data_IF_600659870149
#
_entry.id   IF_600659870149
#
_cell.length_a   1.000
_cell.length_b   1.000
_cell.length_c   1.000
_cell.angle_alpha   90.00
_cell.angle_beta   90.00
_cell.angle_gamma   90.00
#
_symmetry.space_group_name_H-M   'P 1'
#
loop_
_entity.id
_entity.type
_entity.pdbx_description
1 polymer ?
#
# COMPACT_ATOMS: atom_id res chain seq x y z
N UNK A 1 -7.00 -16.26 -24.96
CA UNK A 1 -6.86 -15.29 -24.66
C UNK A 1 -7.15 -15.49 -23.06
N UNK A 2 -6.70 -14.11 -22.64
CA UNK A 2 -7.01 -13.70 -20.77
C UNK A 2 -8.13 -13.74 -20.64
N UNK A 3 -8.88 -14.41 -19.53
CA UNK A 3 -10.09 -14.67 -18.83
C UNK A 3 -10.01 -14.04 -17.70
N UNK A 4 -11.17 -12.87 -17.32
CA UNK A 4 -11.17 -13.05 -15.74
C UNK A 4 -12.18 -13.82 -14.93
N UNK A 5 -12.26 -14.11 -14.01
CA UNK A 5 -13.16 -14.83 -13.49
C UNK A 5 -13.13 -14.68 -11.65
N UNK A 6 -14.35 -14.44 -11.07
CA UNK A 6 -14.48 -14.25 -9.60
C UNK A 6 -15.46 -15.30 -9.64
N UNK A 7 -15.45 -15.60 -7.66
CA UNK A 7 -16.20 -16.73 -7.19
C UNK A 7 -16.36 -16.14 -5.98
N UNK A 8 -17.67 -16.51 -5.32
CA UNK A 8 -17.64 -16.50 -3.56
C UNK A 8 -17.55 -17.60 -2.95
N UNK A 9 -16.66 -17.64 -2.33
CA UNK A 9 -16.08 -19.09 -1.37
C UNK A 9 -17.71 -19.35 -0.43
N UNK A 10 -17.83 -20.38 -0.52
CA UNK A 10 -19.43 -20.78 0.35
C UNK A 10 -18.71 -20.27 2.14
N UNK A 11 -17.64 -19.66 2.38
CA UNK A 11 -16.86 -19.79 3.75
C UNK A 11 -17.34 -18.13 3.59
N UNK A 12 -17.39 -17.42 2.59
CA UNK A 12 -17.34 -15.66 2.58
C UNK A 12 -16.82 -14.85 1.65
N UNK A 13 -15.32 -15.75 2.00
CA UNK A 13 -13.92 -14.77 0.94
C UNK A 13 -14.64 -14.73 -0.35
N UNK A 14 -13.86 -13.90 -0.97
CA UNK A 14 -13.67 -13.68 -2.70
C UNK A 14 -12.38 -14.63 -2.98
N UNK A 15 -13.04 -15.13 -4.35
CA UNK A 15 -11.84 -15.87 -5.10
C UNK A 15 -11.95 -15.08 -6.61
N UNK A 16 -11.04 -14.59 -6.73
CA UNK A 16 -10.84 -13.97 -8.54
C UNK A 16 -9.82 -14.94 -9.05
N UNK A 17 -9.61 -14.67 -10.45
CA UNK A 17 -8.82 -15.58 -11.03
C UNK A 17 -8.41 -15.11 -12.48
N UNK A 18 -7.37 -15.17 -12.78
CA UNK A 18 -7.24 -14.10 -14.45
C UNK A 18 -6.57 -15.67 -15.23
N UNK A 19 -7.17 -16.28 -15.74
CA UNK A 19 -6.20 -17.51 -16.60
C UNK A 19 -5.44 -16.82 -17.64
N UNK A 20 -4.18 -17.08 -17.77
CA UNK A 20 -2.82 -16.91 -18.62
C UNK A 20 -2.54 -18.05 -19.79
N UNK A 21 -3.24 -19.03 -20.23
CA UNK A 21 -2.46 -19.66 -20.74
C UNK A 21 -1.39 -19.88 -21.73
N UNK A 22 -0.96 -18.86 -21.95
CA UNK A 22 0.47 -18.60 -23.07
C UNK A 22 1.91 -18.64 -22.07
N UNK A 23 1.58 -18.34 -20.55
CA UNK A 23 2.83 -18.44 -19.44
C UNK A 23 2.81 -19.92 -18.87
N UNK A 24 3.62 -19.94 -17.97
CA UNK A 24 4.07 -21.78 -17.66
C UNK A 24 4.01 -21.88 -15.86
N UNK A 25 3.66 -19.97 -15.59
CA UNK A 25 4.12 -19.48 -14.26
C UNK A 25 2.49 -19.45 -13.76
N UNK A 26 2.36 -19.72 -12.55
CA UNK A 26 1.22 -18.97 -11.41
C UNK A 26 1.70 -18.12 -10.16
N UNK A 27 0.56 -17.20 -9.92
CA UNK A 27 1.15 -16.66 -8.75
C UNK A 27 -0.40 -16.69 -8.26
N UNK A 28 -0.48 -16.74 -6.41
CA UNK A 28 -1.76 -16.28 -5.69
C UNK A 28 -1.13 -14.98 -4.88
N UNK A 29 -1.73 -14.48 -4.32
CA UNK A 29 -2.41 -12.69 -4.01
C UNK A 29 -3.11 -13.08 -2.40
N UNK A 30 -3.42 -13.20 -1.34
CA UNK A 30 -4.17 -13.48 -0.12
C UNK A 30 -4.61 -12.30 0.75
N UNK A 31 -5.40 -11.47 0.91
CA UNK A 31 -5.23 -10.23 1.39
C UNK A 31 -6.23 -10.41 2.48
N UNK A 32 -6.14 -11.07 3.73
CA UNK A 32 -6.98 -10.74 4.81
C UNK A 32 -7.00 -9.27 5.64
N UNK A 33 -8.07 -8.75 5.84
CA UNK A 33 -8.24 -8.13 6.71
C UNK A 33 -7.92 -7.28 8.16
N UNK A 34 -6.60 -8.22 8.04
CA UNK A 34 -5.51 -7.83 9.45
C UNK A 34 -4.52 -6.99 9.29
N UNK A 35 -4.91 -5.85 8.84
CA UNK A 35 -3.82 -4.49 8.46
C UNK A 35 -3.57 -3.57 9.88
N UNK A 36 -2.62 -2.69 10.08
CA UNK A 36 -2.73 -1.93 10.91
C UNK A 36 -4.22 -1.29 11.77
N UNK A 37 -4.60 -1.20 10.63
CA UNK A 37 -5.98 -0.03 11.12
C UNK A 37 -6.80 -0.94 12.16
N UNK A 38 -6.49 -2.49 12.04
CA UNK A 38 -7.46 -2.85 13.07
C UNK A 38 -6.10 -3.13 14.83
N UNK A 39 -4.84 -3.15 14.45
CA UNK A 39 -4.09 -2.93 15.69
C UNK A 39 -4.92 -2.45 17.13
N UNK A 40 -5.15 -2.72 18.31
CA UNK A 40 -5.62 -2.17 18.77
C UNK A 40 -4.74 -0.98 19.63
N UNK A 41 -5.59 -0.06 20.85
CA UNK A 41 -5.09 1.09 21.19
C UNK A 41 -3.88 0.69 21.94
N UNK A 42 -2.53 1.70 21.90
CA UNK A 42 -1.28 0.91 22.21
C UNK A 42 -0.63 -0.25 21.74
N UNK A 43 -1.32 -0.96 20.71
CA UNK A 43 -0.81 -2.27 20.36
C UNK A 43 -0.47 -2.27 18.91
N UNK A 44 0.35 -0.85 18.43
CA UNK A 44 0.40 -0.63 17.08
C UNK A 44 2.24 -1.11 16.42
N UNK A 45 1.50 -2.60 15.59
CA UNK A 45 2.70 -3.30 15.27
C UNK A 45 2.06 -5.13 15.59
N UNK A 46 1.34 -4.87 16.14
CA UNK A 46 0.16 -6.79 16.42
C UNK A 46 0.14 -7.22 15.19
N UNK A 47 -0.26 -6.48 13.80
CA UNK A 47 -0.61 -6.74 12.51
C UNK A 47 0.24 -7.51 11.75
N UNK A 48 2.26 -6.89 12.18
CA UNK A 48 3.26 -6.57 11.72
C UNK A 48 3.67 -8.19 12.08
N UNK A 49 3.88 -8.24 13.70
CA UNK A 49 4.19 -9.74 14.32
C UNK A 49 3.38 -10.93 13.82
N UNK A 50 2.00 -10.81 13.95
CA UNK A 50 0.77 -11.84 13.50
C UNK A 50 1.08 -11.99 12.43
N UNK A 51 1.23 -11.19 10.90
CA UNK A 51 1.90 -11.36 9.90
C UNK A 51 3.23 -12.47 9.47
N UNK A 52 4.09 -12.32 10.23
CA UNK A 52 5.43 -13.01 10.46
C UNK A 52 5.31 -14.31 11.52
N UNK A 53 4.43 -14.49 12.47
CA UNK A 53 4.21 -15.40 13.15
C UNK A 53 3.46 -16.37 12.39
N UNK A 54 2.80 -16.02 11.44
CA UNK A 54 1.66 -17.05 10.82
C UNK A 54 2.43 -17.97 9.83
N UNK A 55 3.75 -17.32 9.25
CA UNK A 55 4.72 -18.42 8.14
C UNK A 55 5.74 -19.50 9.46
N UNK A 56 5.59 -19.22 10.68
CA UNK A 56 6.16 -20.01 11.93
C UNK A 56 5.42 -21.50 12.21
N UNK A 57 4.84 -21.46 11.43
CA UNK A 57 3.76 -23.22 11.91
C UNK A 57 2.68 -22.87 10.58
N UNK A 58 1.83 -24.14 10.67
CA UNK A 58 0.45 -24.13 10.16
C UNK A 58 0.19 -24.97 10.00
N UNK A 59 -1.02 -25.30 9.94
CA UNK A 59 -1.47 -26.74 9.69
C UNK A 59 -0.95 -28.05 10.79
N UNK A 60 -0.23 -28.81 10.24
CA UNK A 60 0.58 -30.12 10.92
C UNK A 60 2.30 -29.68 10.79
N UNK A 61 2.72 -28.30 10.13
CA UNK A 61 3.55 -28.44 9.44
C UNK A 61 4.41 -27.15 10.31
N UNK A 62 5.47 -27.84 10.84
CA UNK A 62 6.30 -26.59 11.63
C UNK A 62 6.84 -25.85 10.58
N UNK A 63 7.34 -24.67 11.43
CA UNK A 63 8.19 -23.42 10.29
C UNK A 63 8.80 -23.92 9.45
N UNK A 64 9.61 -24.94 9.94
CA UNK A 64 10.69 -25.33 9.14
C UNK A 64 10.21 -26.20 7.97
N UNK A 65 8.96 -26.96 8.09
CA UNK A 65 9.12 -28.25 7.02
C UNK A 65 7.77 -27.45 6.31
N UNK A 66 7.48 -26.09 6.93
CA UNK A 66 6.55 -24.95 5.79
C UNK A 66 7.61 -24.60 4.98
N UNK A 67 8.36 -23.92 5.04
CA UNK A 67 9.92 -23.25 4.22
C UNK A 67 9.85 -24.43 3.33
N UNK A 68 10.32 -25.45 3.72
CA UNK A 68 11.01 -26.81 2.93
C UNK A 68 9.88 -27.14 1.96
N UNK A 69 8.76 -27.53 2.06
CA UNK A 69 7.44 -27.44 1.25
C UNK A 69 7.20 -26.48 0.57
N UNK A 70 7.43 -25.61 0.69
CA UNK A 70 7.66 -24.53 -0.44
C UNK A 70 8.74 -24.26 -1.35
N UNK A 71 9.79 -24.49 -1.14
CA UNK A 71 10.66 -24.61 -1.66
C UNK A 71 11.43 -25.33 -2.34
N UNK A 72 10.60 -26.44 -1.87
CA UNK A 72 10.79 -27.83 -2.54
C UNK A 72 10.08 -28.05 -3.71
N UNK A 73 8.82 -27.23 -3.77
CA UNK A 73 7.54 -26.37 -5.33
C UNK A 73 8.61 -25.17 -5.81
N UNK A 74 9.55 -24.64 -5.30
CA UNK A 74 10.24 -23.96 -6.28
C UNK A 74 9.19 -22.38 -6.08
N UNK A 75 8.13 -22.43 -5.32
CA UNK A 75 7.54 -21.09 -4.55
C UNK A 75 8.00 -20.31 -4.33
N UNK A 76 7.92 -19.13 -4.92
CA UNK A 76 8.30 -17.74 -4.33
C UNK A 76 7.40 -17.43 -3.20
N UNK A 77 7.69 -16.74 -1.85
CA UNK A 77 7.04 -16.33 -1.23
C UNK A 77 7.37 -15.10 -0.47
N UNK A 78 6.30 -14.65 -0.29
CA UNK A 78 6.49 -13.17 0.71
C UNK A 78 4.83 -12.75 1.35
N UNK A 79 5.27 -12.41 2.30
CA UNK A 79 4.44 -11.53 3.50
C UNK A 79 4.32 -10.35 3.63
N UNK A 80 3.44 -9.42 3.86
CA UNK A 80 3.67 -7.68 4.23
C UNK A 80 2.38 -7.47 4.97
N UNK A 81 2.16 -6.24 5.84
CA UNK A 81 1.40 -5.66 6.12
C UNK A 81 1.02 -4.19 5.90
N UNK A 82 0.19 -4.02 5.23
CA UNK A 82 -0.35 -2.73 5.19
C UNK A 82 -1.30 -1.76 5.79
N UNK A 83 -1.27 -0.53 5.81
CA UNK A 83 -2.67 -0.10 6.30
C UNK A 83 -4.01 -1.18 6.57
N UNK A 84 -4.17 -1.68 5.90
CA UNK A 84 -6.05 -2.51 5.95
C UNK A 84 -5.76 -3.53 5.67
N UNK A 85 -4.82 -4.44 5.33
CA UNK A 85 -4.79 -5.83 4.41
C UNK A 85 -3.39 -6.07 5.36
N UNK A 86 -3.05 -7.52 5.71
CA UNK A 86 -1.92 -8.25 5.50
C UNK A 86 -2.13 -9.46 4.44
N UNK A 87 -0.95 -9.31 3.38
CA UNK A 87 -0.81 -9.84 2.43
C UNK A 87 0.40 -11.42 2.03
N UNK A 88 -0.56 -12.22 2.07
CA UNK A 88 0.34 -13.64 1.26
C UNK A 88 0.54 -13.86 0.43
N UNK A 89 1.78 -13.78 -0.65
CA UNK A 89 1.40 -14.33 -1.88
C UNK A 89 2.78 -15.37 -1.74
N UNK A 90 2.72 -15.84 -3.55
CA UNK A 90 3.46 -16.60 -3.98
C UNK A 90 3.39 -16.68 -5.64
N UNK A 91 4.17 -17.27 -5.93
CA UNK A 91 4.67 -17.29 -7.45
C UNK A 91 5.49 -18.52 -7.54
N UNK A 92 5.07 -19.39 -8.82
CA UNK A 92 5.30 -20.82 -8.32
C UNK A 92 5.42 -20.97 -10.21
N UNK A 93 5.99 -22.28 -10.79
CA UNK A 93 5.27 -22.80 -11.89
C UNK A 93 4.00 -23.75 -11.82
N UNK A 94 3.29 -22.97 -12.63
CA UNK A 94 1.20 -23.34 -12.76
C UNK A 94 1.19 -25.11 -12.45
N UNK A 95 2.09 -25.93 -12.87
CA UNK A 95 2.02 -27.00 -12.46
C UNK A 95 1.77 -27.41 -10.80
N UNK A 96 2.60 -26.94 -9.96
CA UNK A 96 2.79 -26.83 -8.50
C UNK A 96 1.69 -25.62 -7.90
N UNK A 97 1.04 -25.20 -8.40
CA UNK A 97 -0.43 -24.83 -7.73
C UNK A 97 -1.23 -25.11 -7.32
N UNK A 98 -1.44 -26.43 -7.43
CA UNK A 98 -2.78 -27.22 -6.52
C UNK A 98 -1.79 -27.99 -5.55
N UNK A 99 -0.95 -27.97 -5.13
CA UNK A 99 0.06 -28.37 -4.29
C UNK A 99 0.56 -26.94 -3.21
N UNK A 100 0.65 -26.19 -3.72
CA UNK A 100 0.59 -24.48 -2.92
C UNK A 100 -0.55 -24.51 -2.22
N UNK A 101 -1.44 -24.79 -2.84
CA UNK A 101 -3.07 -23.88 -2.62
C UNK A 101 -3.47 -24.26 -1.23
N UNK A 102 -2.77 -25.52 -0.51
CA UNK A 102 -3.35 -26.17 0.33
C UNK A 102 -2.37 -25.41 1.73
N UNK A 103 -0.87 -25.07 1.91
CA UNK A 103 -0.16 -24.63 2.31
C UNK A 103 -0.59 -23.09 2.40
N UNK A 104 -0.79 -22.64 1.60
CA UNK A 104 -1.55 -21.34 1.92
C UNK A 104 -2.95 -20.89 3.23
N UNK A 105 -3.78 -21.99 2.42
CA UNK A 105 -4.81 -22.19 3.31
C UNK A 105 -4.79 -22.61 4.88
N UNK A 106 -3.42 -23.35 4.91
CA UNK A 106 -2.94 -23.58 6.42
C UNK A 106 -2.44 -22.88 6.83
N UNK A 107 -1.41 -21.95 6.20
CA UNK A 107 -1.23 -20.47 6.58
C UNK A 107 -2.09 -19.44 7.20
N UNK A 108 -3.36 -19.14 6.73
CA UNK A 108 -4.48 -18.38 6.70
C UNK A 108 -5.51 -18.99 8.04
N UNK A 109 -5.88 -20.31 7.56
CA UNK A 109 -6.98 -20.80 8.61
C UNK A 109 -6.56 -21.73 10.17
N UNK A 110 -5.38 -21.81 9.61
CA UNK A 110 -4.98 -22.82 11.22
C UNK A 110 -3.57 -22.75 11.18
N UNK A 111 -2.81 -20.91 11.42
CA UNK A 111 -1.87 -20.49 11.74
C UNK A 111 -1.31 -21.29 13.15
N UNK A 112 -0.12 -22.09 13.84
CA UNK A 112 0.23 -22.52 14.51
C UNK A 112 0.49 -21.38 16.01
N UNK A 113 1.13 -20.00 15.43
CA UNK A 113 1.64 -19.02 16.01
C UNK A 113 2.37 -19.47 17.92
N UNK A 114 3.44 -20.32 17.32
CA UNK A 114 4.21 -20.98 18.12
C UNK A 114 4.81 -20.18 19.32
N UNK A 115 4.49 -20.36 20.85
CA UNK A 115 4.89 -19.48 21.34
C UNK A 115 6.51 -19.55 21.42
N UNK A 116 7.10 -20.40 21.70
CA UNK A 116 8.66 -20.50 21.47
C UNK A 116 9.47 -19.70 20.14
N UNK A 117 8.92 -18.82 19.26
CA UNK A 117 9.36 -18.32 18.30
C UNK A 117 8.74 -16.88 18.29
N UNK A 118 7.84 -16.64 19.42
CA UNK A 118 7.53 -15.46 19.28
C UNK A 118 8.27 -14.32 19.87
N UNK A 119 9.66 -14.35 20.90
CA UNK A 119 10.53 -13.49 21.16
C UNK A 119 11.12 -13.24 19.98
N UNK A 120 11.81 -14.30 19.38
CA UNK A 120 12.62 -13.70 18.25
C UNK A 120 11.91 -13.26 16.61
N UNK A 121 10.69 -13.28 16.54
CA UNK A 121 9.66 -13.00 15.81
C UNK A 121 9.63 -10.99 15.88
N UNK A 122 9.35 -11.13 17.20
CA UNK A 122 9.28 -9.67 17.93
C UNK A 122 10.36 -9.18 17.95
N UNK A 123 11.53 -9.54 18.05
CA UNK A 123 13.46 -8.75 18.19
C UNK A 123 13.61 -8.47 16.92
N UNK A 124 13.06 -9.10 15.43
CA UNK A 124 13.47 -9.48 14.57
C UNK A 124 12.90 -8.35 13.96
N UNK A 125 11.24 -7.56 14.11
CA UNK A 125 10.62 -6.65 13.92
C UNK A 125 10.89 -5.86 14.61
N UNK A 126 11.49 -5.49 15.95
CA UNK A 126 12.43 -3.91 16.40
C UNK A 126 13.13 -4.60 15.95
N UNK A 127 14.55 -5.07 15.24
CA UNK A 127 15.44 -4.75 14.79
C UNK A 127 14.89 -3.69 13.59
N UNK A 128 14.19 -4.11 12.60
CA UNK A 128 14.02 -3.75 11.54
C UNK A 128 13.44 -2.04 11.58
N UNK A 129 12.53 -2.21 13.02
CA UNK A 129 11.85 -0.65 13.69
C UNK A 129 13.00 0.03 13.85
N UNK A 130 14.02 -0.36 14.34
CA UNK A 130 15.11 0.56 14.92
C UNK A 130 15.71 0.84 13.88
N UNK A 131 16.13 0.15 12.97
CA UNK A 131 16.67 0.35 11.42
C UNK A 131 16.13 1.36 10.79
N UNK A 132 14.65 1.34 10.62
CA UNK A 132 13.73 2.25 10.04
C UNK A 132 13.67 3.43 10.59
N UNK A 133 13.98 3.76 11.85
CA UNK A 133 14.31 4.66 12.85
C UNK A 133 15.38 5.69 12.33
N UNK A 134 16.35 5.13 11.89
CA UNK A 134 17.61 5.60 11.69
C UNK A 134 17.76 6.40 10.24
N UNK A 135 16.64 5.92 9.48
CA UNK A 135 16.11 6.57 7.98
C UNK A 135 15.21 8.19 8.66
N UNK A 136 15.65 9.26 8.44
CA UNK A 136 15.03 10.63 8.28
C UNK A 136 13.77 10.70 7.41
N UNK A 137 13.70 10.03 6.24
CA UNK A 137 12.33 10.14 5.56
C UNK A 137 11.29 9.27 6.37
N UNK A 138 11.76 8.46 6.80
CA UNK A 138 10.82 7.03 7.51
C UNK A 138 10.35 7.76 8.36
N UNK A 139 10.52 8.32 9.17
CA UNK A 139 10.76 9.46 10.39
C UNK A 139 9.58 10.25 10.37
N UNK A 140 9.68 11.17 9.04
CA UNK A 140 9.27 12.50 8.85
C UNK A 140 7.86 11.56 8.47
N UNK A 141 7.68 10.61 6.95
CA UNK A 141 6.32 10.29 6.54
C UNK A 141 5.55 9.69 7.69
N UNK A 142 6.26 8.91 8.80
CA UNK A 142 5.18 8.04 10.07
C UNK A 142 4.76 9.57 10.43
N UNK A 143 5.62 10.61 10.93
CA UNK A 143 5.12 11.75 11.93
C UNK A 143 4.30 12.64 11.00
N UNK A 144 4.04 12.81 9.31
CA UNK A 144 3.45 13.47 8.93
C UNK A 144 1.93 12.50 8.28
N UNK A 145 1.99 11.31 8.04
CA UNK A 145 0.77 10.25 7.85
C UNK A 145 0.15 10.40 9.17
N UNK A 146 0.64 10.17 10.54
CA UNK A 146 -0.29 10.23 11.75
C UNK A 146 -0.47 11.31 12.10
N UNK A 147 -0.65 12.48 11.15
CA UNK A 147 -1.21 13.80 11.69
C UNK A 147 -1.88 14.07 10.67
N UNK A 148 -2.01 13.44 9.61
CA UNK A 148 -2.73 14.00 8.61
C UNK A 148 -4.20 13.30 8.58
N UNK A 149 -3.43 11.77 8.32
CA UNK A 149 -4.48 10.57 8.61
C UNK A 149 -5.80 10.50 9.93
N UNK A 150 -7.42 10.32 10.06
CA UNK A 150 -7.90 10.41 11.35
C UNK A 150 -7.35 8.90 12.18
N UNK A 151 -7.24 8.60 13.30
CA UNK A 151 -6.86 6.92 13.40
C UNK A 151 -8.20 6.64 13.29
N UNK A 152 -7.83 5.25 12.74
CA UNK A 152 -6.70 4.35 12.78
C UNK A 152 -5.68 4.55 11.51
N UNK A 153 -6.12 5.44 10.48
CA UNK A 153 -5.78 5.30 9.48
C UNK A 153 -4.08 5.66 9.18
N UNK A 154 -3.76 6.86 10.39
CA UNK A 154 -2.32 6.81 10.11
C UNK A 154 -1.87 6.09 11.23
N UNK A 155 -1.58 4.80 11.06
CA UNK A 155 -1.07 4.06 12.11
C UNK A 155 0.06 3.60 11.16
N UNK A 156 1.65 3.03 11.43
CA UNK A 156 2.86 3.01 10.76
C UNK A 156 2.24 0.87 10.35
N UNK A 157 2.63 0.48 9.22
CA UNK A 157 2.37 -0.43 9.46
C UNK A 157 2.86 -1.66 9.86
N UNK A 158 4.17 -0.89 9.90
CA UNK A 158 5.49 -1.47 10.41
C UNK A 158 5.57 -1.65 12.29
N UNK A 159 4.57 -0.68 12.53
CA UNK A 159 4.01 -0.72 14.33
C UNK A 159 5.31 0.41 15.00
N UNK A 160 4.83 0.48 16.16
CA UNK A 160 6.15 1.38 16.89
C UNK A 160 6.87 0.87 18.17
N UNK A 161 8.12 0.85 17.91
CA UNK A 161 8.93 0.05 18.51
C UNK A 161 8.60 -0.30 20.21
N UNK A 162 8.01 0.29 20.74
CA UNK A 162 7.50 1.31 22.36
C UNK A 162 6.50 -0.05 22.08
N UNK A 163 5.64 0.11 21.50
CA UNK A 163 4.54 -0.52 21.35
C UNK A 163 4.72 -2.09 21.30
N UNK A 164 5.74 -2.35 19.69
CA UNK A 164 5.84 -3.68 20.33
C UNK A 164 6.59 -4.33 21.01
N UNK A 165 7.40 -4.06 21.72
CA UNK A 165 8.43 -3.78 22.84
C UNK A 165 7.30 -4.93 24.16
N UNK A 166 5.96 -4.10 24.19
CA UNK A 166 4.86 -4.73 25.25
C UNK A 166 3.99 -5.78 24.79
N UNK A 167 4.24 -6.32 23.52
CA UNK A 167 3.06 -7.32 23.03
C UNK A 167 3.60 -8.43 23.66
N UNK A 168 1.90 -9.21 24.12
CA UNK A 168 2.68 -10.60 24.18
C UNK A 168 1.43 -11.57 23.10
N UNK A 169 2.06 -12.81 23.56
CA UNK A 169 1.62 -13.68 22.47
C UNK A 169 -0.06 -13.62 22.25
N UNK A 170 -0.90 -13.69 23.83
CA UNK A 170 -2.14 -13.52 23.35
C UNK A 170 -2.71 -12.41 22.80
N UNK A 171 -1.95 -11.04 22.33
CA UNK A 171 -2.59 -10.18 21.78
C UNK A 171 -2.21 -10.40 20.28
N UNK A 172 -0.99 -11.14 19.91
CA UNK A 172 -1.23 -11.45 18.63
C UNK A 172 -2.19 -12.88 18.12
N UNK A 173 -2.64 -13.94 19.31
CA UNK A 173 -4.00 -14.45 18.71
C UNK A 173 -5.23 -14.03 18.69
N UNK A 174 -5.17 -13.01 19.74
CA UNK A 174 -6.73 -12.08 19.59
C UNK A 174 -6.71 -11.49 18.18
N UNK A 175 -5.68 -11.28 17.56
CA UNK A 175 -5.74 -10.42 16.72
C UNK A 175 -5.95 -11.35 15.05
N UNK A 176 -4.90 -12.20 15.35
CA UNK A 176 -5.65 -13.26 14.04
C UNK A 176 -6.75 -14.01 14.51
N UNK A 177 -7.04 -13.96 16.04
CA UNK A 177 -8.91 -14.59 15.51
C UNK A 177 -9.79 -13.69 15.01
N UNK A 178 -9.41 -12.45 15.29
CA UNK A 178 -10.42 -11.68 14.79
C UNK A 178 -10.53 -10.81 13.65
N UNK A 179 -9.51 -10.82 13.17
CA UNK A 179 -9.08 -9.86 11.75
C UNK A 179 -8.52 -11.02 10.92
N UNK A 180 -8.15 -12.40 10.79
CA UNK A 180 -7.88 -13.18 9.93
C UNK A 180 -9.17 -14.03 9.71
N UNK A 181 -10.03 -13.43 8.51
CA UNK A 181 -11.47 -13.92 8.39
C UNK A 181 -11.95 -13.73 7.27
N UNK A 182 -12.98 -15.10 6.80
CA UNK A 182 -13.39 -15.54 5.41
C UNK A 182 -14.08 -13.79 4.95
N UNK A 183 -15.05 -13.42 5.92
CA UNK A 183 -15.17 -11.69 5.26
C UNK A 183 -14.20 -10.35 5.05
N UNK A 184 -13.86 -10.42 3.84
CA UNK A 184 -13.00 -9.08 3.73
C UNK A 184 -12.28 -9.89 3.12
N UNK A 185 -11.84 -11.21 3.40
CA UNK A 185 -10.72 -12.03 2.85
C UNK A 185 -10.33 -12.10 1.11
N UNK A 186 -10.10 -11.90 0.53
CA UNK A 186 -9.54 -11.63 -1.31
C UNK A 186 -8.77 -12.65 -1.44
N UNK A 187 -8.89 -13.92 -2.12
CA UNK A 187 -7.90 -14.31 -2.86
C UNK A 187 -7.87 -13.94 -4.15
N UNK A 188 -6.82 -14.19 -4.72
CA UNK A 188 -6.35 -13.77 -6.28
C UNK A 188 -5.09 -14.66 -6.98
N UNK A 189 -5.59 -15.40 -7.59
CA UNK A 189 -5.01 -16.78 -8.61
C UNK A 189 -4.98 -16.09 -9.98
N UNK A 190 -3.62 -16.33 -10.49
CA UNK A 190 -3.10 -15.76 -11.71
C UNK A 190 -1.90 -16.27 -12.25
N UNK A 191 -2.32 -16.48 -13.67
CA UNK A 191 -1.54 -17.52 -14.54
C UNK A 191 -1.82 -18.79 -15.22
N UNK A 192 -1.24 -19.30 -15.67
CA UNK A 192 -1.73 -20.76 -16.44
C UNK A 192 -2.56 -21.61 -15.41
N UNK A 193 -3.93 -21.40 -15.07
CA UNK A 193 -4.46 -21.91 -14.24
C UNK A 193 -5.78 -22.45 -14.92
N UNK A 194 -6.30 -23.85 -14.42
CA UNK A 194 -7.60 -23.88 -14.90
C UNK A 194 -8.69 -23.35 -13.83
N UNK A 195 -9.22 -22.42 -13.77
CA UNK A 195 -10.13 -21.88 -13.21
C UNK A 195 -11.90 -22.66 -12.66
N UNK A 196 -12.04 -23.98 -12.80
CA UNK A 196 -12.98 -24.81 -12.29
C UNK A 196 -12.40 -25.63 -11.21
N UNK A 197 -10.88 -26.39 -11.53
CA UNK A 197 -10.07 -26.98 -10.91
C UNK A 197 -9.56 -25.91 -9.34
N UNK A 198 -9.83 -24.70 -9.50
CA UNK A 198 -9.27 -23.59 -8.07
C UNK A 198 -10.65 -23.32 -7.44
N UNK A 199 -11.51 -23.23 -8.24
CA UNK A 199 -12.51 -23.47 -7.53
C UNK A 199 -13.06 -24.30 -6.21
N UNK A 200 -12.58 -25.75 -6.82
CA UNK A 200 -13.43 -27.14 -6.55
C UNK A 200 -12.18 -26.76 -5.26
N UNK A 201 -11.15 -26.82 -5.94
CA UNK A 201 -10.18 -27.24 -4.40
C UNK A 201 -10.28 -26.00 -3.74
N UNK A 202 -10.52 -24.82 -3.85
CA UNK A 202 -10.56 -23.50 -2.45
C UNK A 202 -11.95 -24.09 -2.15
N UNK A 203 -13.26 -24.19 -2.84
CA UNK A 203 -14.30 -24.81 -1.76
C UNK A 203 -14.23 -25.47 -0.91
N UNK A 204 -13.39 -26.58 -1.19
CA UNK A 204 -13.16 -27.85 -0.36
C UNK A 204 -11.77 -27.48 0.57
N UNK A 205 -10.70 -26.73 0.21
CA UNK A 205 -9.79 -26.08 1.18
C UNK A 205 -10.23 -24.86 2.75
N UNK A 206 -11.06 -24.36 2.45
CA UNK A 206 -11.81 -23.21 2.92
C UNK A 206 -13.63 -23.46 3.38
N UNK A 207 -13.86 -25.04 3.20
CA UNK A 207 -15.46 -25.36 3.51
C UNK A 207 -15.78 -25.23 5.04
N UNK A 208 -14.89 -25.39 6.09
CA UNK A 208 -15.15 -25.17 7.22
C UNK A 208 -14.45 -24.20 8.34
N UNK A 209 -13.96 -22.81 7.41
CA UNK A 209 -13.88 -21.68 7.48
C UNK A 209 -14.90 -20.63 8.09
N UNK A 210 -15.04 -20.55 9.24
CA UNK A 210 -16.26 -19.52 9.41
C UNK A 210 -16.14 -17.87 9.83
N UNK A 211 -16.49 -17.26 9.14
CA UNK A 211 -16.44 -15.95 9.94
C UNK A 211 -16.99 -15.70 11.26
N UNK A 212 -16.44 -15.18 12.18
CA UNK A 212 -16.67 -14.34 13.30
C UNK A 212 -17.22 -12.85 12.87
N UNK A 213 -17.91 -12.26 14.29
CA UNK A 213 -18.47 -10.92 13.35
C UNK A 213 -17.53 -10.10 13.45
N UNK A 214 -16.68 -9.64 12.43
CA UNK A 214 -15.92 -8.66 11.90
C UNK A 214 -16.28 -7.45 12.53
N UNK A 215 -15.67 -6.75 13.19
CA UNK A 215 -16.17 -5.46 13.41
C UNK A 215 -15.10 -4.46 12.39
N UNK A 216 -15.46 -3.57 11.24
CA UNK A 216 -15.02 -2.50 10.87
C UNK A 216 -14.44 -1.69 11.67
N UNK A 217 -12.77 -1.24 11.41
CA UNK A 217 -12.67 0.04 12.25
C UNK A 217 -13.53 0.85 11.61
N UNK A 218 -13.23 1.76 13.06
CA UNK A 218 -14.48 3.01 13.13
C UNK A 218 -13.44 3.93 13.39
N UNK A 219 -13.39 5.23 12.39
CA UNK A 219 -12.86 6.24 12.76
C UNK A 219 -13.12 6.87 13.83
N UNK A 220 -11.82 7.08 15.22
CA UNK A 220 -11.48 6.97 16.51
C UNK A 220 -11.60 8.68 16.62
N UNK A 221 -10.41 9.57 15.48
CA UNK A 221 -9.84 10.52 15.64
C UNK A 221 -10.54 11.38 14.93
N UNK A 222 -9.98 12.82 14.52
CA UNK A 222 -9.59 13.83 13.74
C UNK A 222 -8.40 14.10 13.45
N UNK A 223 -8.28 14.79 11.95
CA UNK A 223 -6.52 15.19 11.42
C UNK A 223 -6.03 16.00 12.72
N UNK A 224 -4.46 16.20 12.69
CA UNK A 224 -3.80 16.44 13.77
C UNK A 224 -3.08 17.53 13.53
N UNK A 225 -2.14 18.05 13.98
CA UNK A 225 -1.49 19.44 13.31
C UNK A 225 -1.76 19.21 11.89
N UNK A 226 -1.89 20.56 11.11
CA UNK A 226 -1.32 20.96 9.55
C UNK A 226 0.11 21.63 9.60
N UNK A 227 0.67 21.22 10.81
CA UNK A 227 2.74 21.64 10.30
C UNK A 227 3.09 20.57 12.00
N UNK A 228 4.37 20.37 11.58
CA UNK A 228 5.55 19.63 12.59
C UNK A 228 6.82 19.93 11.95
N UNK A 229 7.42 19.84 12.84
CA UNK A 229 8.95 20.05 13.34
C UNK A 229 9.58 18.80 13.88
N UNK A 230 10.13 17.80 13.35
CA UNK A 230 10.83 17.47 14.53
C UNK A 230 12.63 17.43 14.13
N UNK A 231 13.19 17.95 15.27
CA UNK A 231 14.39 18.15 15.06
C UNK A 231 15.78 16.92 14.95
N UNK A 232 16.61 16.90 14.18
CA UNK A 232 17.51 16.17 13.94
C UNK A 232 18.46 16.35 13.45
N UNK A 233 19.53 16.59 14.36
CA UNK A 233 21.27 17.20 13.85
C UNK A 233 21.71 16.53 12.68
N UNK A 234 21.31 17.60 11.20
CA UNK A 234 21.79 16.91 10.08
C UNK A 234 22.26 17.76 9.44
N UNK A 235 23.02 17.94 8.51
CA UNK A 235 22.89 19.09 7.19
C UNK A 235 22.29 18.79 6.20
N UNK A 236 21.43 18.01 6.19
CA UNK A 236 20.42 17.82 5.29
C UNK A 236 18.55 17.59 6.11
N UNK A 237 17.75 18.42 5.62
CA UNK A 237 16.29 19.17 6.20
C UNK A 237 15.49 17.99 5.34
N UNK A 238 15.31 17.43 5.84
CA UNK A 238 13.95 16.35 4.68
C UNK A 238 12.37 17.53 5.28
N UNK A 239 11.60 16.81 4.15
CA UNK A 239 10.08 18.05 3.85
C UNK A 239 8.76 16.80 3.80
N UNK A 240 7.89 16.98 3.87
CA UNK A 240 6.81 16.28 3.33
C UNK A 240 5.16 16.88 3.75
N UNK A 241 4.57 16.99 2.17
CA UNK A 241 3.65 17.49 2.10
C UNK A 241 2.61 16.87 1.78
N UNK A 242 1.37 16.71 2.43
CA UNK A 242 0.66 16.14 1.70
C UNK A 242 -0.77 16.96 2.19
N UNK A 243 -1.70 16.29 1.23
CA UNK A 243 -3.15 17.30 0.80
C UNK A 243 -3.83 16.31 0.07
N UNK A 244 -5.46 16.66 0.54
CA UNK A 244 -6.34 15.96 -0.39
C UNK A 244 -6.51 15.62 -1.72
N UNK A 245 -6.96 13.74 -2.01
CA UNK A 245 -7.01 13.54 -3.46
C UNK A 245 -8.25 12.96 -3.01
N UNK A 246 -8.94 12.31 -4.38
CA UNK A 246 -10.08 11.37 -3.94
C UNK A 246 -9.37 10.25 -3.90
N UNK A 247 -10.33 9.13 -3.32
CA UNK A 247 -9.90 7.73 -3.53
C UNK A 247 -10.35 7.10 -4.94
N UNK A 248 -9.44 5.99 -4.85
CA UNK A 248 -9.41 5.36 -6.02
C UNK A 248 -10.18 4.71 -6.88
N UNK A 249 -11.85 4.87 -6.08
CA UNK A 249 -13.11 4.40 -6.67
C UNK A 249 -14.00 5.49 -6.87
N UNK A 250 -13.41 6.49 -7.34
CA UNK A 250 -14.13 8.49 -7.35
C UNK A 250 -14.01 8.00 -8.70
N UNK A 251 -14.43 8.85 -9.18
CA UNK A 251 -14.60 8.85 -11.29
C UNK A 251 -13.55 9.77 -11.34
N UNK A 252 -12.79 10.68 -10.91
CA UNK A 252 -11.82 11.33 -11.33
C UNK A 252 -10.61 11.01 -10.39
N UNK A 253 -10.63 9.81 -9.85
CA UNK A 253 -9.04 9.52 -9.39
C UNK A 253 -8.20 9.51 -10.57
N UNK A 254 -8.21 9.33 -11.56
CA UNK A 254 -7.43 9.35 -13.11
C UNK A 254 -6.62 10.65 -13.35
N UNK A 255 -7.78 11.49 -13.50
CA UNK A 255 -7.67 12.84 -13.10
C UNK A 255 -6.29 13.85 -12.06
N UNK A 256 -6.89 13.39 -10.87
CA UNK A 256 -5.93 13.54 -9.41
C UNK A 256 -4.51 12.61 -9.59
N UNK A 257 -4.56 11.55 -10.36
CA UNK A 257 -3.75 10.94 -10.38
C UNK A 257 -2.56 11.47 -11.51
N UNK A 258 -2.92 11.79 -12.57
CA UNK A 258 -2.34 12.37 -13.38
C UNK A 258 -1.89 13.98 -13.37
N UNK A 259 -2.53 14.77 -12.51
CA UNK A 259 -2.20 15.45 -12.19
C UNK A 259 -0.87 15.83 -10.97
N UNK A 260 -1.43 14.72 -10.12
CA UNK A 260 0.19 14.70 -9.16
C UNK A 260 1.14 14.14 -10.05
N UNK A 261 1.16 12.88 -11.12
CA UNK A 261 1.96 13.15 -11.72
C UNK A 261 2.79 13.72 -12.78
N UNK A 262 2.41 14.57 -13.13
CA UNK A 262 2.35 15.86 -13.66
C UNK A 262 3.44 16.75 -12.64
N UNK A 263 2.97 17.08 -11.27
CA UNK A 263 3.47 17.52 -10.01
C UNK A 263 4.84 17.14 -10.27
N UNK A 264 4.96 15.95 -9.49
CA UNK A 264 6.68 15.22 -8.99
C UNK A 264 6.42 13.58 -9.33
N UNK A 265 5.74 13.06 -10.52
CA UNK A 265 6.01 11.80 -10.65
C UNK A 265 6.88 11.10 -11.27
N UNK A 266 8.20 12.49 -11.71
CA UNK A 266 9.51 11.62 -12.60
C UNK A 266 10.08 12.76 -12.73
N UNK A 267 11.33 12.15 -13.46
CA UNK A 267 12.67 13.14 -13.95
C UNK A 267 11.68 14.63 -15.08
N UNK A 268 10.70 14.18 -15.34
CA UNK A 268 10.15 15.49 -16.81
C UNK A 268 9.21 16.35 -15.24
N UNK A 269 9.01 16.27 -14.82
CA UNK A 269 8.05 16.83 -14.01
C UNK A 269 8.68 18.22 -12.98
N UNK A 270 6.90 18.83 -13.02
CA UNK A 270 6.87 20.30 -12.30
C UNK A 270 8.58 19.99 -11.15
N UNK A 271 8.12 19.48 -10.19
CA UNK A 271 8.92 19.95 -9.43
C UNK A 271 10.70 19.56 -9.41
N UNK A 272 11.09 18.36 -10.09
CA UNK A 272 12.01 17.49 -10.41
C UNK A 272 13.07 18.93 -11.39
N UNK A 273 11.63 19.44 -12.32
CA UNK A 273 12.61 20.28 -13.18
C UNK A 273 12.50 21.91 -12.79
N UNK A 274 11.64 22.24 -11.56
CA UNK A 274 11.89 24.15 -11.16
C UNK A 274 13.18 23.12 -10.37
N UNK A 275 12.84 22.79 -8.74
CA UNK A 275 13.48 22.68 -7.85
C UNK A 275 15.11 22.18 -8.08
N UNK A 276 15.01 20.90 -8.98
CA UNK A 276 16.47 20.01 -8.56
C UNK A 276 17.32 21.06 -10.14
N UNK A 277 16.86 20.91 -11.19
CA UNK A 277 17.27 20.80 -12.26
C UNK A 277 18.03 22.63 -12.36
N UNK A 278 16.83 23.77 -12.72
CA UNK A 278 17.11 24.58 -12.78
C UNK A 278 17.66 25.31 -11.67
N UNK A 279 16.72 24.95 -10.30
CA UNK A 279 17.27 25.55 -8.90
C UNK A 279 18.73 24.93 -8.63
N UNK A 280 18.78 23.18 -7.98
CA UNK A 280 19.58 22.48 -7.69
C UNK A 280 19.33 22.93 -6.51
N UNK A 281 18.35 22.89 -6.11
CA UNK A 281 17.87 23.06 -4.11
C UNK A 281 18.01 21.92 -3.63
N UNK A 282 17.69 21.03 -4.47
CA UNK A 282 17.56 19.56 -3.76
C UNK A 282 18.12 18.29 -4.83
N UNK A 283 18.30 17.21 -3.69
CA UNK A 283 18.78 16.16 -4.45
C UNK A 283 17.93 15.34 -5.08
N UNK A 284 16.31 15.24 -4.34
CA UNK A 284 15.48 14.35 -4.48
C UNK A 284 14.34 15.38 -4.14
N UNK A 285 12.79 15.04 -5.22
CA UNK A 285 11.87 15.58 -4.72
C UNK A 285 11.02 15.02 -5.86
N UNK A 286 10.12 14.14 -5.13
CA UNK A 286 9.07 13.98 -5.62
C UNK A 286 7.33 14.07 -5.29
N UNK A 287 6.49 13.55 -6.19
CA UNK A 287 5.03 13.96 -5.61
C UNK A 287 4.15 12.26 -5.96
N UNK A 288 3.60 11.86 -5.21
CA UNK A 288 2.69 10.15 -5.16
C UNK A 288 1.27 10.36 -4.96
N UNK A 289 0.28 9.86 -5.44
CA UNK A 289 -0.93 9.70 -4.91
C UNK A 289 -1.11 8.25 -4.61
N UNK A 290 -1.69 9.08 -3.37
CA UNK A 290 -1.65 7.38 -2.36
C UNK A 290 -3.54 7.82 -1.97
N UNK A 291 -3.73 6.17 -1.97
CA UNK A 291 -5.39 5.73 -1.67
C UNK A 291 -5.70 5.08 -0.66
N UNK A 292 -6.85 5.25 0.20
CA UNK A 292 -7.48 4.04 0.81
C UNK A 292 -8.61 3.89 0.46
N UNK A 293 -9.52 3.16 0.74
CA UNK A 293 -11.01 2.68 0.70
C UNK A 293 -12.18 3.81 0.32
N UNK A 294 -11.80 4.90 1.19
CA UNK A 294 -12.80 5.89 1.33
C UNK A 294 -12.10 7.44 0.96
N UNK A 295 -10.85 6.92 1.31
CA UNK A 295 -9.94 8.52 0.91
C UNK A 295 -8.49 8.33 0.18
N UNK A 296 -8.36 9.65 0.18
CA UNK A 296 -6.68 9.51 -0.81
C UNK A 296 -6.70 10.47 -0.69
N UNK A 297 -4.73 10.82 -0.21
CA UNK A 297 -3.72 11.92 -0.66
C UNK A 297 -3.22 12.18 -1.93
N UNK A 298 -2.37 13.32 -2.19
CA UNK A 298 -1.30 13.53 -2.56
C UNK A 298 -0.30 13.62 -1.86
N UNK A 299 0.85 12.99 -1.45
CA UNK A 299 2.25 13.12 -0.83
C UNK A 299 3.15 13.46 -1.89
N UNK A 300 4.06 14.97 -1.29
CA UNK A 300 4.92 15.60 -1.74
C UNK A 300 6.71 15.22 -0.67
N UNK A 301 7.58 15.10 -1.11
CA UNK A 301 8.72 14.72 -0.58
C UNK A 301 9.76 15.61 -1.16
N UNK A 302 10.80 16.22 -0.24
CA UNK A 302 12.13 16.65 -0.84
C UNK A 302 12.98 16.66 0.48
N UNK A 303 14.46 15.81 0.11
CA UNK A 303 15.39 16.43 0.78
C UNK A 303 16.57 16.98 0.39
N UNK A 304 16.54 18.25 0.80
CA UNK A 304 17.65 19.46 0.65
C UNK A 304 18.90 19.53 1.84
N UNK A 305 19.63 20.69 1.64
CA UNK A 305 20.36 21.31 2.39
C UNK A 305 20.22 22.21 3.34
N UNK A 306 20.05 21.84 5.23
CA UNK A 306 19.38 22.66 6.08
C UNK A 306 19.46 24.17 5.52
N UNK A 307 20.71 24.96 4.46
CA UNK A 307 20.41 26.17 4.58
C UNK A 307 19.68 26.54 3.14
N UNK A 308 19.13 25.84 2.33
CA UNK A 308 18.62 26.12 1.36
C UNK A 308 16.88 25.23 1.79
N UNK A 309 16.42 24.96 2.47
CA UNK A 309 15.21 24.23 2.84
C UNK A 309 14.25 25.25 3.00
N UNK A 310 14.23 26.85 3.53
CA UNK A 310 12.96 27.53 3.46
C UNK A 310 12.50 27.63 1.67
N UNK A 311 13.80 27.94 1.34
CA UNK A 311 13.58 28.26 -0.35
C UNK A 311 12.78 26.78 -1.31
N UNK A 312 13.88 25.77 -0.70
CA UNK A 312 13.16 24.62 -1.12
C UNK A 312 12.17 24.90 -1.16
N UNK A 313 11.02 24.64 -0.13
CA UNK A 313 9.59 24.89 0.69
C UNK A 313 8.62 25.74 -0.05
N UNK A 314 9.06 26.84 -0.25
CA UNK A 314 8.89 28.17 -1.11
C UNK A 314 8.35 27.59 -2.58
N UNK A 315 9.28 27.04 -3.13
CA UNK A 315 9.21 26.80 -4.65
C UNK A 315 8.69 25.38 -4.95
N UNK A 316 8.22 24.68 -3.76
CA UNK A 316 7.28 23.56 -3.90
C UNK A 316 6.08 23.96 -3.90
N UNK A 317 5.59 24.96 -2.59
CA UNK A 317 4.38 25.27 -2.69
C UNK A 317 3.73 26.22 -3.71
N UNK A 318 4.85 26.91 -4.17
CA UNK A 318 4.84 27.58 -5.56
C UNK A 318 4.09 27.07 -7.37
N UNK A 319 4.92 25.26 -7.01
CA UNK A 319 4.34 24.88 -8.25
C UNK A 319 2.71 24.05 -8.04
N UNK A 320 2.98 23.77 -6.66
CA UNK A 320 1.51 23.46 -5.70
C UNK A 320 0.48 24.14 -6.30
N UNK A 321 0.56 25.39 -6.10
CA UNK A 321 -0.37 26.68 -6.13
C UNK A 321 -0.31 26.56 -7.95
N UNK A 322 0.74 26.66 -8.58
CA UNK A 322 0.74 26.31 -10.04
C UNK A 322 0.12 25.46 -11.17
N UNK A 323 -0.28 24.36 -10.35
CA UNK A 323 -0.67 23.63 -10.98
C UNK A 323 -2.20 23.72 -11.42
N UNK A 324 -3.18 24.20 -10.43
CA UNK A 324 -4.31 24.47 -11.15
C UNK A 324 -4.48 25.38 -12.41
N UNK A 325 -3.56 26.61 -12.92
CA UNK A 325 -3.20 27.10 -13.45
C UNK A 325 -2.81 27.31 -15.11
N UNK A 326 -2.89 25.93 -15.50
CA UNK A 326 -2.47 25.20 -16.65
C UNK A 326 -2.07 23.66 -17.13
N UNK A 327 -2.41 23.18 -17.72
CA UNK A 327 -1.68 21.54 -18.17
C UNK A 327 -1.21 21.66 -19.40
N UNK A 328 0.14 21.20 -19.51
CA UNK A 328 0.36 21.88 -20.79
C UNK A 328 0.55 20.20 -21.47
N UNK A 329 0.11 19.80 -22.85
CA UNK A 329 -0.79 18.74 -23.60
C UNK A 329 0.86 18.20 -23.77
N UNK A 330 2.39 18.38 -23.52
CA UNK A 330 3.18 17.59 -23.61
C UNK A 330 3.87 17.07 -22.22
N UNK A 331 3.19 17.38 -21.27
CA UNK A 331 3.22 16.67 -19.77
C UNK A 331 2.31 15.93 -19.24
N UNK A 332 1.02 16.10 -20.21
CA UNK A 332 0.35 14.95 -20.10
C UNK A 332 0.44 13.83 -20.80
N UNK A 333 1.00 14.36 -22.36
CA UNK A 333 1.05 12.77 -22.85
C UNK A 333 2.68 12.03 -22.36
N UNK A 334 3.72 12.61 -21.51
CA UNK A 334 4.49 11.81 -20.83
C UNK A 334 3.68 11.03 -19.95
N UNK A 335 2.78 11.44 -19.08
CA UNK A 335 2.17 11.09 -18.15
C UNK A 335 1.43 9.51 -18.61
N UNK A 336 0.43 10.04 -20.02
CA UNK A 336 -0.10 8.83 -20.29
C UNK A 336 0.97 8.00 -20.87
N UNK A 337 1.47 7.94 -21.73
CA UNK A 337 2.29 7.04 -21.97
C UNK A 337 2.77 6.27 -21.21
N UNK A 338 4.08 6.74 -19.97
CA UNK A 338 3.96 6.05 -18.57
C UNK A 338 3.11 5.06 -17.91
N UNK A 339 2.10 5.69 -18.01
CA UNK A 339 0.76 4.78 -17.37
C UNK A 339 0.67 3.65 -18.04
N UNK A 340 0.70 4.07 -19.32
CA UNK A 340 0.26 2.99 -20.16
C UNK A 340 1.64 1.92 -20.61
N UNK A 341 2.94 2.21 -20.38
CA UNK A 341 3.63 1.38 -20.30
C UNK A 341 3.63 0.53 -18.79
N UNK A 342 3.48 1.25 -17.92
CA UNK A 342 3.48 0.77 -16.19
C UNK A 342 2.17 -0.34 -16.70
N UNK A 343 1.27 -0.26 -16.73
CA UNK A 343 0.30 -1.10 -16.95
C UNK A 343 0.23 -2.23 -17.60
N UNK A 344 0.44 -2.07 -19.11
CA UNK A 344 1.29 -3.03 -20.06
C UNK A 344 1.92 -3.83 -19.25
N UNK A 345 3.35 -3.51 -19.04
CA UNK A 345 4.26 -4.57 -18.09
C UNK A 345 3.83 -4.50 -17.09
N UNK A 346 2.55 -4.65 -16.35
CA UNK A 346 2.46 -5.58 -15.05
C UNK A 346 1.65 -6.32 -15.54
N UNK A 347 1.04 -6.81 -16.94
CA UNK A 347 0.35 -7.66 -17.54
C UNK A 347 0.89 -9.17 -17.36
N UNK A 348 2.63 -8.64 -17.76
CA UNK A 348 3.65 -9.72 -17.94
C UNK A 348 3.80 -10.40 -16.84
N UNK A 349 3.62 -9.88 -15.67
CA UNK A 349 4.18 -11.04 -13.91
C UNK A 349 2.92 -11.15 -13.62
N UNK A 350 2.74 -12.63 -13.49
CA UNK A 350 1.62 -13.51 -12.83
C UNK A 350 1.21 -12.78 -10.82
N UNK A 351 2.32 -12.41 -10.77
CA UNK A 351 2.24 -11.68 -9.12
C UNK A 351 1.91 -10.69 -9.26
N UNK A 352 1.88 -10.19 -9.95
CA UNK A 352 1.70 -7.89 -10.27
C UNK A 352 -0.25 -8.44 -10.59
N UNK A 353 -0.18 -9.25 -11.07
CA UNK A 353 -1.76 -9.79 -12.26
C UNK A 353 -2.35 -10.02 -10.56
N UNK A 354 -2.07 -10.83 -9.69
CA UNK A 354 -2.73 -11.36 -8.96
C UNK A 354 -2.75 -10.32 -7.74
N UNK A 355 -1.80 -9.67 -7.32
CA UNK A 355 -2.18 -8.57 -6.29
C UNK A 355 -2.93 -7.73 -6.60
N UNK A 356 -2.87 -7.29 -7.84
CA UNK A 356 -3.62 -5.90 -8.85
C UNK A 356 -4.85 -6.53 -8.91
N UNK A 357 -5.81 -7.33 -8.96
CA UNK A 357 -6.99 -8.38 -8.75
C UNK A 357 -7.30 -7.85 -6.87
N UNK A 358 -6.64 -8.12 -6.42
CA UNK A 358 -6.85 -8.01 -5.07
C UNK A 358 -7.16 -6.65 -4.71
N UNK A 359 -6.28 -5.55 -4.90
CA UNK A 359 -6.32 -4.49 -4.93
C UNK A 359 -7.69 -3.43 -5.40
N UNK A 360 -7.68 -4.36 -6.58
CA UNK A 360 -9.03 -4.04 -7.52
C UNK A 360 -10.47 -3.69 -7.03
N UNK A 361 -10.25 -4.93 -6.38
CA UNK A 361 -12.07 -5.49 -5.78
C UNK A 361 -11.68 -5.09 -4.68
N UNK A 362 -11.17 -5.09 -3.81
CA UNK A 362 -10.92 -3.85 -2.40
C UNK A 362 -11.65 -2.77 -2.34
N UNK A 363 -11.31 -1.96 -3.37
CA UNK A 363 -11.57 -0.69 -4.09
C UNK A 363 -12.62 -0.08 -4.61
N UNK A 364 -12.80 -1.54 -5.41
CA UNK A 364 -14.14 -1.39 -6.86
C UNK A 364 -15.09 -2.19 -6.53
N UNK A 365 -14.64 -3.37 -5.68
CA UNK A 365 -15.87 -5.07 -5.45
C UNK A 365 -16.11 -5.34 -6.87
N UNK A 366 -14.81 -4.76 -7.89
CA UNK A 366 -14.73 -5.62 -9.42
C UNK A 366 -13.37 -5.31 -10.24
N UNK A 367 -12.67 -6.09 -10.86
CA UNK A 367 -11.65 -5.94 -11.81
C UNK A 367 -12.09 -5.60 -12.85
N UNK A 368 -11.25 -4.31 -13.16
CA UNK A 368 -11.29 -4.03 -14.50
C UNK A 368 -10.48 -4.49 -15.16
N UNK A 369 -11.13 -4.95 -16.45
CA UNK A 369 -10.32 -5.29 -17.60
C UNK A 369 -9.15 -4.28 -18.35
N UNK A 370 -7.93 -5.00 -19.14
CA UNK A 370 -7.21 -3.89 -19.00
C UNK A 370 -7.76 -2.76 -20.43
N UNK A 371 -8.34 -3.38 -21.40
CA UNK A 371 -9.07 -2.28 -22.35
C UNK A 371 -9.75 -1.40 -21.54
N UNK A 372 -10.52 -1.72 -20.35
CA UNK A 372 -11.00 -0.67 -19.74
C UNK A 372 -9.94 0.13 -19.11
N UNK A 373 -9.58 0.41 -18.27
CA UNK A 373 -8.42 0.76 -17.56
C UNK A 373 -7.35 1.69 -18.82
N UNK A 374 -7.45 1.18 -19.89
CA UNK A 374 -6.53 1.79 -21.01
C UNK A 374 -7.52 3.37 -21.78
N UNK A 375 -8.57 2.58 -21.71
CA UNK A 375 -9.85 3.36 -22.28
C UNK A 375 -9.35 4.86 -21.27
N UNK A 376 -9.62 4.38 -19.65
CA UNK A 376 -9.73 5.88 -18.40
C UNK A 376 -8.50 6.64 -18.84
N UNK A 377 -7.43 5.92 -18.93
CA UNK A 377 -5.89 6.20 -19.30
C UNK A 377 -6.52 7.81 -20.50
N UNK A 378 -6.84 6.77 -21.63
CA UNK A 378 -6.94 7.78 -22.89
C UNK A 378 -7.64 8.90 -23.12
N UNK A 379 -8.40 8.64 -22.23
CA UNK A 379 -9.68 9.84 -21.61
C UNK A 379 -9.55 11.08 -21.17
N UNK A 380 -8.24 10.98 -19.98
CA UNK A 380 -7.99 12.05 -19.45
C UNK A 380 -7.95 13.55 -20.68
N UNK A 381 -7.87 15.12 -20.20
CA UNK A 381 -7.54 15.59 -21.52
C UNK A 381 -6.98 16.52 -20.03
N UNK A 382 -6.55 17.52 -21.00
CA UNK A 382 -5.46 19.02 -20.03
C UNK A 382 -6.94 19.81 -19.47
N UNK A 383 -7.94 19.84 -20.46
CA UNK A 383 -9.49 20.80 -19.65
C UNK A 383 -10.07 19.55 -18.73
N UNK A 384 -10.15 18.31 -19.22
CA UNK A 384 -10.62 17.30 -17.59
C UNK A 384 -10.46 17.34 -16.46
N UNK A 385 -8.40 18.03 -16.52
CA UNK A 385 -7.77 17.84 -15.38
C UNK A 385 -7.66 19.21 -14.79
N UNK A 386 -8.25 20.79 -15.63
CA UNK A 386 -8.23 21.50 -15.04
C UNK A 386 -9.30 21.58 -14.48
N UNK A 387 -10.32 21.55 -15.23
CA UNK A 387 -11.60 21.09 -14.76
C UNK A 387 -11.85 20.21 -12.92
N UNK A 388 -10.83 19.53 -13.02
CA UNK A 388 -10.86 19.05 -11.73
C UNK A 388 -10.05 19.71 -10.22
N UNK A 389 -8.95 20.22 -10.78
CA UNK A 389 -8.04 20.57 -9.70
C UNK A 389 -9.36 22.45 -9.85
N UNK A 390 -9.87 22.81 -10.76
CA UNK A 390 -11.00 24.45 -10.14
C UNK A 390 -11.27 24.02 -9.22
N UNK A 391 -12.13 22.84 -9.09
CA UNK A 391 -13.10 22.54 -7.86
C UNK A 391 -12.44 21.94 -6.87
N UNK A 392 -11.01 21.28 -6.86
CA UNK A 392 -10.39 20.61 -6.19
C UNK A 392 -8.91 21.05 -6.00
N UNK A 393 -8.86 22.32 -5.54
CA UNK A 393 -7.69 23.15 -5.51
C UNK A 393 -6.88 22.12 -4.44
N UNK A 394 -5.09 22.18 -4.81
CA UNK A 394 -4.54 21.82 -3.47
C UNK A 394 -4.28 23.05 -2.13
N UNK A 395 -4.92 22.72 -1.59
CA UNK A 395 -5.67 24.02 -0.01
C UNK A 395 -5.55 22.50 1.16
N UNK A 396 -5.53 23.21 2.08
CA UNK A 396 -5.43 22.45 3.40
C UNK A 396 -4.41 21.64 3.74
N UNK A 397 -3.13 22.29 3.21
CA UNK A 397 -1.87 20.92 3.20
C UNK A 397 -1.25 20.88 4.54
N UNK A 398 -0.74 19.59 5.13
CA UNK A 398 -0.16 19.74 6.21
C UNK A 398 1.53 19.38 5.80
N UNK A 399 2.15 20.25 6.16
CA UNK A 399 3.29 20.29 6.29
C UNK A 399 4.52 19.72 7.00
N UNK A 400 5.12 18.72 7.41
CA UNK A 400 6.50 18.16 8.42
C UNK A 400 7.67 18.50 7.53
N UNK A 401 8.38 19.02 8.63
CA UNK A 401 10.28 18.93 8.26
C UNK A 401 10.77 17.99 8.88
N UNK A 402 11.75 17.67 9.06
CA UNK A 402 12.72 16.82 10.25
C UNK A 402 14.47 17.47 9.75
N UNK A 403 14.65 17.88 10.61
CA UNK A 403 16.37 18.66 10.95
C UNK A 403 16.83 19.69 11.48
N UNK A 404 17.47 21.23 11.38
CA UNK A 404 17.69 21.41 12.82
C UNK A 404 16.97 22.70 13.08
N UNK A 405 16.57 23.00 11.96
CA UNK A 405 15.51 23.45 12.06
C UNK A 405 14.02 23.73 11.22
N UNK A 406 13.17 24.54 12.09
CA UNK A 406 11.65 24.23 11.53
C UNK A 406 11.22 24.98 10.57
N UNK A 407 10.97 24.77 9.46
CA UNK A 407 10.44 25.78 8.67
C UNK A 407 9.09 26.52 8.88
N UNK A 408 8.81 28.06 8.35
CA UNK A 408 7.94 28.55 8.07
C UNK A 408 7.52 28.29 6.66
N UNK A 409 6.21 27.71 7.36
CA UNK A 409 4.44 27.22 6.82
C UNK A 409 3.78 28.65 6.90
N UNK A 410 3.68 28.98 5.65
CA UNK A 410 2.73 30.09 5.21
C UNK A 410 1.01 29.62 5.85
N UNK A 411 0.65 30.84 6.76
CA UNK A 411 -1.14 30.51 7.17
C UNK A 411 -1.65 30.12 5.42
N UNK A 412 -1.88 30.86 4.96
CA UNK A 412 -2.58 30.26 3.88
C UNK A 412 -2.54 29.04 3.04
N UNK A 413 -1.65 28.25 3.55
CA UNK A 413 -1.52 27.44 3.14
C UNK A 413 -2.05 25.52 4.27
N UNK A 414 -2.00 26.50 5.10
CA UNK A 414 -3.09 25.32 6.45
C UNK A 414 -3.75 25.81 6.88
N UNK A 415 -4.76 26.46 6.13
CA UNK A 415 -5.99 27.30 6.12
C UNK A 415 -7.70 26.46 4.86
#
# INVERSE_FOLDING_TARGET
MQSLHNHRLSCGAMLLGESMPEIESAALAIFTPSGAIHDPPHGCGVAAVAGELMFRGAGDRSGRKLIDDLEDLGAHWSQSVSTSHSLFSGAMLAKHLPAVLPIYADIIRRPELPFGQFDQVRDMILHELRASEDAPAHRLFTALRSSYYPDPWGRPAEGISKEVESLSIDDIRQHVARHVQPTGTLIAVAGRIDWPQVVDQMEFLFADWHSTKATSPSETGTRGATSGHIYHESQQTHMGLMWAAPPYSNEHSYEASAAIAILGGGMSSRLFLEVRERRGLCYSVSAGYQTHRTMGAAVCYSGTSAARSQETLDVILAEIQRLPQGIQQEELDRVKARATSSLVMQQESVGSRAASMARQWYHLERVMPLEEELARINRISCASIESWLSLNPPTDLTVFSLGEKALEVPSAVSA
#
